data_IF_178287803250
#
_entry.id   IF_178287803250
#
_cell.length_a   1.000
_cell.length_b   1.000
_cell.length_c   1.000
_cell.angle_alpha   90.00
_cell.angle_beta   90.00
_cell.angle_gamma   90.00
#
_symmetry.space_group_name_H-M   'P 1'
#
loop_
_entity.id
_entity.type
_entity.pdbx_description
1 polymer ?
#
# COMPACT_ATOMS: atom_id res chain seq x y z
N UNK A 1 -20.69 0.63 13.78
CA UNK A 1 -19.39 1.91 13.31
C UNK A 1 -19.80 2.15 11.98
N UNK A 2 -19.64 3.14 11.52
CA UNK A 2 -19.16 3.24 9.74
C UNK A 2 -18.37 2.49 8.82
N UNK A 3 -17.58 2.50 9.73
CA UNK A 3 -16.18 1.67 9.38
C UNK A 3 -16.79 0.09 9.26
N UNK A 4 -17.74 -0.57 9.71
CA UNK A 4 -18.40 -1.89 8.96
C UNK A 4 -18.65 -1.74 8.02
N UNK A 5 -19.06 -0.82 7.05
CA UNK A 5 -19.33 -0.63 5.68
C UNK A 5 -18.75 -0.71 4.68
N UNK A 6 -17.01 -0.73 5.47
CA UNK A 6 -15.52 -0.61 4.66
C UNK A 6 -15.29 -2.46 4.61
N UNK A 7 -15.38 -3.23 3.71
CA UNK A 7 -14.74 -4.36 3.76
C UNK A 7 -13.24 -4.29 3.51
N UNK A 8 -12.39 -3.95 4.30
CA UNK A 8 -11.05 -4.18 4.13
C UNK A 8 -10.49 -6.09 3.78
N UNK A 9 -10.21 -6.60 3.02
CA UNK A 9 -9.46 -7.68 3.27
C UNK A 9 -8.06 -7.47 2.90
N UNK A 10 -7.14 -8.42 3.61
CA UNK A 10 -5.74 -8.05 3.79
C UNK A 10 -5.59 -9.00 2.81
N UNK A 11 -4.78 -9.48 2.00
CA UNK A 11 -4.14 -10.54 0.98
C UNK A 11 -2.70 -10.76 1.22
N UNK A 12 -2.43 -11.96 1.65
CA UNK A 12 -1.14 -12.56 1.42
C UNK A 12 -0.60 -12.56 -0.37
N UNK A 13 0.72 -12.68 -0.36
CA UNK A 13 1.41 -13.26 -1.76
C UNK A 13 1.08 -14.21 -2.27
N UNK A 14 0.94 -15.15 -1.43
CA UNK A 14 0.34 -16.75 -1.91
C UNK A 14 -0.88 -16.81 -2.31
N UNK A 15 -2.05 -15.98 -2.00
CA UNK A 15 -3.20 -16.18 -2.50
C UNK A 15 -3.32 -15.49 -3.85
N UNK A 16 -2.10 -14.72 -4.30
CA UNK A 16 -2.65 -13.53 -5.61
C UNK A 16 -1.52 -14.02 -6.21
N UNK A 17 -1.01 -16.02 -5.90
CA UNK A 17 0.10 -16.19 -6.85
C UNK A 17 1.46 -15.96 -7.03
N UNK A 18 1.80 -14.44 -6.22
CA UNK A 18 3.28 -13.95 -6.09
C UNK A 18 3.68 -14.69 -4.96
N UNK A 19 5.05 -15.24 -5.51
CA UNK A 19 6.36 -15.46 -4.92
C UNK A 19 6.65 -14.71 -3.52
N UNK A 20 7.40 -15.03 -2.44
CA UNK A 20 7.53 -13.69 -1.24
C UNK A 20 8.77 -13.02 -2.03
N UNK A 21 9.59 -13.49 -2.60
CA UNK A 21 10.77 -12.99 -3.28
C UNK A 21 10.01 -12.12 -5.20
N UNK A 22 8.96 -12.02 -5.18
CA UNK A 22 8.82 -11.59 -6.69
C UNK A 22 9.13 -10.47 -6.29
N UNK A 23 9.75 -9.73 -7.52
CA UNK A 23 10.22 -8.11 -7.87
C UNK A 23 9.29 -6.90 -7.85
N UNK A 24 9.75 -5.89 -7.08
CA UNK A 24 9.09 -4.82 -7.09
C UNK A 24 7.88 -4.47 -8.00
N UNK A 25 8.36 -4.39 -9.30
CA UNK A 25 7.68 -4.22 -10.59
C UNK A 25 6.47 -5.29 -10.79
N UNK A 26 6.81 -6.50 -10.85
CA UNK A 26 5.79 -8.12 -10.38
C UNK A 26 4.56 -7.39 -9.65
N UNK A 27 5.24 -7.60 -8.23
CA UNK A 27 4.15 -6.85 -6.96
C UNK A 27 3.40 -5.83 -7.34
N UNK A 28 3.93 -5.10 -7.94
CA UNK A 28 3.39 -3.29 -8.15
C UNK A 28 1.95 -3.67 -9.20
N UNK A 29 2.59 -4.31 -10.38
CA UNK A 29 1.68 -4.67 -11.81
C UNK A 29 0.34 -5.70 -11.33
N UNK A 30 0.72 -6.53 -10.39
CA UNK A 30 -0.17 -7.56 -10.05
C UNK A 30 -1.13 -7.02 -9.12
N UNK A 31 -0.72 -5.48 -8.10
CA UNK A 31 -1.49 -5.08 -7.06
C UNK A 31 -2.70 -4.05 -7.90
N UNK A 32 -2.09 -3.43 -8.97
CA UNK A 32 -2.64 -2.49 -10.02
C UNK A 32 -4.02 -3.58 -10.67
N UNK A 33 -3.15 -4.62 -11.18
CA UNK A 33 -4.30 -5.42 -12.45
C UNK A 33 -5.60 -5.63 -11.37
N UNK A 34 -5.57 -6.21 -10.06
CA UNK A 34 -6.53 -6.27 -9.48
C UNK A 34 -7.04 -5.74 -8.07
N UNK A 35 -6.83 -4.53 -8.84
CA UNK A 35 -7.33 -3.45 -7.80
C UNK A 35 -7.26 -3.33 -6.38
N UNK A 36 -5.87 -3.92 -5.94
CA UNK A 36 -5.80 -4.15 -4.45
C UNK A 36 -4.05 -2.69 -4.26
N UNK A 37 -4.77 -2.15 -3.16
CA UNK A 37 -3.71 -1.28 -2.42
C UNK A 37 -2.21 -2.06 -1.97
N UNK A 38 -1.53 -1.93 -2.25
CA UNK A 38 0.04 -2.14 -1.86
C UNK A 38 0.16 -1.34 -0.12
N UNK A 39 0.12 -1.90 1.02
CA UNK A 39 0.31 -1.76 2.17
C UNK A 39 1.94 -2.04 2.77
N UNK A 40 2.80 -1.19 2.94
CA UNK A 40 4.48 -1.41 3.37
C UNK A 40 4.21 -0.76 4.67
N UNK A 41 5.42 -1.08 5.57
CA UNK A 41 6.38 -0.26 6.28
C UNK A 41 8.17 -0.22 5.75
N UNK A 42 8.42 -0.72 4.49
CA UNK A 42 9.46 -1.05 4.50
C UNK A 42 9.99 -1.40 3.23
N UNK A 43 9.76 -0.98 1.82
CA UNK A 43 10.24 -1.85 0.92
C UNK A 43 11.34 -0.70 -0.07
N UNK A 44 12.32 -0.70 0.27
CA UNK A 44 13.69 -0.43 -0.16
C UNK A 44 14.42 -1.38 -0.85
N UNK A 45 13.93 -1.71 -2.09
CA UNK A 45 15.26 -2.65 -2.74
C UNK A 45 15.67 -1.51 -3.25
N UNK A 46 17.12 -1.35 -3.10
CA UNK A 46 17.55 -0.52 -3.88
C UNK A 46 17.95 -1.10 -5.16
N UNK A 47 17.27 -0.41 -6.47
CA UNK A 47 17.61 -1.32 -7.32
C UNK A 47 16.94 -0.69 -8.60
N UNK A 48 17.34 -0.74 -10.08
CA UNK A 48 16.59 -0.84 -11.12
C UNK A 48 14.89 -0.81 -10.85
N UNK A 49 14.76 -1.86 -10.01
CA UNK A 49 13.23 -2.29 -10.05
C UNK A 49 12.62 -2.13 -8.72
N UNK A 50 12.90 -0.78 -7.93
CA UNK A 50 12.61 -0.60 -7.21
C UNK A 50 10.86 0.03 -7.00
N UNK A 51 10.29 -0.06 -6.22
CA UNK A 51 8.68 0.38 -6.21
C UNK A 51 9.32 2.08 -6.17
N UNK A 52 9.81 2.70 -5.89
CA UNK A 52 9.78 3.82 -6.20
C UNK A 52 9.84 4.57 -7.99
N UNK A 53 10.98 3.32 -8.60
CA UNK A 53 10.98 3.44 -9.82
C UNK A 53 10.14 3.22 -10.85
N UNK A 54 8.92 2.10 -10.80
CA UNK A 54 8.06 1.32 -10.58
C UNK A 54 7.41 2.59 -10.95
N UNK A 55 6.42 3.26 -10.32
CA UNK A 55 5.68 4.20 -9.83
C UNK A 55 6.26 5.41 -10.49
N UNK A 56 7.22 5.55 -10.87
CA UNK A 56 7.76 6.62 -11.73
C UNK A 56 8.02 6.58 -13.18
N UNK A 57 7.85 5.22 -13.61
CA UNK A 57 7.74 4.87 -14.69
C UNK A 57 5.96 4.28 -15.59
N UNK A 58 5.67 3.81 -15.06
CA UNK A 58 4.54 2.56 -14.85
C UNK A 58 3.32 3.51 -14.25
N UNK A 59 3.08 4.53 -13.73
CA UNK A 59 1.90 5.28 -12.65
C UNK A 59 1.38 5.99 -13.99
N UNK A 60 -0.29 5.89 -13.51
CA UNK A 60 -0.92 6.95 -14.87
C UNK A 60 -1.96 7.40 -13.71
N UNK A 61 -3.05 8.11 -14.28
CA UNK A 61 -4.06 8.95 -13.46
C UNK A 61 -4.76 7.79 -12.98
N UNK A 62 -5.30 6.51 -13.06
CA UNK A 62 -6.09 5.63 -12.74
C UNK A 62 -5.09 4.77 -11.84
N UNK A 63 -4.10 4.67 -11.60
CA UNK A 63 -3.15 3.93 -10.49
C UNK A 63 -3.50 3.92 -9.22
N UNK A 64 -3.72 2.84 -8.44
CA UNK A 64 -4.05 2.91 -7.04
C UNK A 64 -2.61 3.52 -6.11
N UNK A 65 -2.75 3.98 -4.86
CA UNK A 65 -1.40 4.35 -4.31
C UNK A 65 -0.64 2.76 -3.51
N UNK A 66 0.45 3.51 -3.18
CA UNK A 66 1.19 2.35 -2.79
C UNK A 66 0.87 3.70 -0.92
N UNK A 67 0.68 2.39 -0.25
CA UNK A 67 0.55 2.97 1.28
C UNK A 67 1.70 3.04 2.25
N UNK A 68 2.45 3.39 2.63
CA UNK A 68 3.32 3.26 3.82
C UNK A 68 3.24 3.48 4.83
N UNK A 69 3.65 3.02 5.76
CA UNK A 69 3.62 3.26 7.30
C UNK A 69 4.45 3.94 7.61
N UNK A 70 5.34 4.91 8.07
CA UNK A 70 6.33 5.59 8.23
C UNK A 70 7.33 4.88 9.67
N UNK A 71 6.80 4.71 10.39
CA UNK A 71 7.45 3.61 11.58
C UNK A 71 6.89 2.55 12.08
N UNK A 72 7.60 1.74 11.56
CA UNK A 72 7.17 0.10 11.94
C UNK A 72 7.41 -0.02 13.61
N UNK A 73 8.47 0.41 14.38
CA UNK A 73 8.56 0.15 15.83
C UNK A 73 7.44 0.77 16.62
N UNK A 74 6.92 2.14 16.43
CA UNK A 74 5.97 2.54 16.98
C UNK A 74 4.94 1.71 16.80
N UNK A 75 4.52 0.94 15.57
CA UNK A 75 3.11 0.44 15.28
C UNK A 75 2.93 -0.46 15.82
N UNK A 76 4.60 -1.63 16.55
CA UNK A 76 4.18 -2.41 17.37
C UNK A 76 4.44 -2.15 18.63
N UNK A 77 4.66 -0.70 19.47
CA UNK A 77 5.06 -0.54 20.63
C UNK A 77 3.81 0.25 20.84
N UNK A 78 3.25 1.65 20.03
CA UNK A 78 2.10 2.55 20.45
C UNK A 78 1.26 1.89 20.14
N UNK A 79 0.25 1.61 20.81
CA UNK A 79 -1.45 1.30 20.66
C UNK A 79 -1.96 2.87 19.82
N UNK A 80 -1.64 3.59 20.63
CA UNK A 80 -1.94 4.75 19.88
C UNK A 80 -1.27 5.37 18.52
N UNK A 81 -0.82 5.06 18.39
CA UNK A 81 0.02 4.73 16.77
C UNK A 81 -0.70 3.74 15.48
N UNK A 82 -0.65 2.60 16.31
CA UNK A 82 -1.52 2.28 15.71
C UNK A 82 -2.63 2.44 15.10
N UNK A 83 -3.75 3.30 16.05
CA UNK A 83 -5.01 3.89 16.05
C UNK A 83 -4.81 4.85 15.00
N UNK A 84 -3.67 5.82 15.29
CA UNK A 84 -3.59 6.72 14.15
C UNK A 84 -3.45 5.96 12.55
N UNK A 85 -2.57 5.14 12.56
CA UNK A 85 -2.30 4.41 10.96
C UNK A 85 -3.52 3.89 10.63
N UNK A 86 -4.31 3.08 12.11
CA UNK A 86 -5.75 2.35 10.86
C UNK A 86 -6.58 3.56 10.54
N UNK A 87 -7.22 4.76 11.16
CA UNK A 87 -7.72 6.05 10.61
C UNK A 87 -6.99 6.35 9.51
N UNK A 88 -5.58 6.97 9.33
CA UNK A 88 -5.40 7.34 7.99
C UNK A 88 -5.54 6.11 7.11
N UNK A 89 -5.10 4.99 7.37
CA UNK A 89 -5.59 3.75 5.99
C UNK A 89 -7.13 3.70 5.85
N UNK A 90 -8.23 4.02 7.00
CA UNK A 90 -9.46 3.95 6.16
C UNK A 90 -9.75 5.03 5.59
N UNK A 91 -9.28 6.44 5.50
CA UNK A 91 -9.65 7.43 5.51
C UNK A 91 -8.84 7.70 3.87
N UNK A 92 -7.86 7.16 3.73
CA UNK A 92 -7.17 6.61 1.87
C UNK A 92 -7.87 5.81 1.29
N UNK A 93 -8.68 4.67 2.09
CA UNK A 93 -9.36 3.81 1.23
C UNK A 93 -11.02 4.24 1.09
N UNK A 94 -11.79 5.56 1.85
CA UNK A 94 -13.14 5.98 1.40
C UNK A 94 -12.57 6.89 0.30
N UNK A 95 -11.47 7.97 0.17
CA UNK A 95 -11.55 8.72 -0.43
C UNK A 95 -10.22 8.59 -1.71
N UNK A 96 -10.42 7.02 -1.65
CA UNK A 96 -10.12 6.43 -2.44
C UNK A 96 -9.56 7.10 -4.28
N UNK A 97 -10.50 7.60 -4.57
CA UNK A 97 -10.54 8.40 -5.90
C UNK A 97 -9.82 9.67 -5.76
N UNK A 98 -9.76 10.64 -4.80
CA UNK A 98 -8.87 11.22 -5.02
C UNK A 98 -7.12 11.41 -4.44
N UNK A 99 -6.79 9.75 -4.39
CA UNK A 99 -5.43 9.14 -4.19
C UNK A 99 -4.74 8.82 -5.44
N UNK A 100 -5.89 8.56 -6.64
CA UNK A 100 -5.59 7.94 -7.67
C UNK A 100 -4.42 8.80 -8.43
N UNK A 101 -3.45 7.92 -9.13
CA UNK A 101 -1.99 8.94 -9.42
C UNK A 101 -1.13 9.40 -8.47
N UNK A 102 -1.35 9.41 -7.27
CA UNK A 102 -0.42 10.15 -6.10
C UNK A 102 0.84 9.52 -6.05
N UNK A 103 0.87 7.78 -6.50
CA UNK A 103 2.18 7.13 -6.33
C UNK A 103 2.06 6.60 -5.16
N UNK A 104 2.62 7.53 -4.33
CA UNK A 104 3.03 6.70 -2.84
C UNK A 104 2.32 7.78 -1.57
N UNK A 105 1.66 7.04 -0.68
CA UNK A 105 0.78 7.58 0.32
C UNK A 105 1.96 7.65 1.84
N UNK A 106 2.19 8.13 2.40
CA UNK A 106 2.62 7.57 3.67
C UNK A 106 1.61 8.06 4.84
N UNK A 107 1.92 7.26 5.77
CA UNK A 107 0.45 6.78 7.05
C UNK A 107 1.79 7.15 8.20
N UNK A 108 1.19 7.55 9.40
CA UNK A 108 1.69 7.68 10.28
C UNK A 108 1.72 5.81 11.02
#
# INVERSE_FOLDING_TARGET
CWLDLISIRFVLFEEVGLEVNSDDRVVWRCAQANEMILLTANRSMKGKDSLEQVMREENNSTSLPVITIGNIDRLLAEPEYRTRCVNRLVDVVVDIEDYRGTRRVFIP
#
